data_IF_629246860047
#
_entry.id   IF_629246860047
#
_cell.length_a   1.000
_cell.length_b   1.000
_cell.length_c   1.000
_cell.angle_alpha   90.00
_cell.angle_beta   90.00
_cell.angle_gamma   90.00
#
_symmetry.space_group_name_H-M   'P 1'
#
loop_
_entity.id
_entity.type
_entity.pdbx_description
1 polymer ?
#
# COMPACT_ATOMS: atom_id res chain seq x y z
N UNK A 1 24.79 -6.00 -3.73
CA UNK A 1 24.04 -5.37 -4.03
C UNK A 1 22.31 -4.73 -3.19
N UNK A 2 21.93 -4.17 -2.67
CA UNK A 2 20.74 -4.37 -1.76
C UNK A 2 19.44 -4.94 -2.46
N UNK A 3 19.13 -5.78 -2.45
CA UNK A 3 17.54 -5.92 -3.42
C UNK A 3 16.71 -4.64 -3.63
N UNK A 4 16.47 -3.58 -3.85
CA UNK A 4 15.92 -2.62 -4.09
C UNK A 4 14.42 -3.21 -3.43
N UNK A 5 13.85 -2.63 -2.38
CA UNK A 5 12.65 -2.91 -1.28
C UNK A 5 11.48 -2.69 -2.30
N UNK A 6 11.14 -2.83 -3.51
CA UNK A 6 10.41 -2.82 -4.66
C UNK A 6 9.12 -3.22 -4.78
N UNK A 7 8.07 -2.98 -4.42
CA UNK A 7 6.92 -2.86 -4.63
C UNK A 7 6.03 -2.84 -5.92
N UNK A 8 5.00 -3.69 -5.86
CA UNK A 8 4.53 -4.10 -7.12
C UNK A 8 2.82 -3.36 -7.07
N UNK A 9 2.37 -2.00 -7.23
CA UNK A 9 0.74 -1.77 -7.39
C UNK A 9 0.08 -2.14 -9.08
N UNK A 10 -1.05 -2.94 -8.38
CA UNK A 10 -1.41 -3.66 -9.33
C UNK A 10 -3.04 -2.89 -9.87
N UNK A 11 -3.31 -3.03 -11.33
CA UNK A 11 -4.98 -2.76 -11.29
C UNK A 11 -5.28 -3.32 -12.88
N UNK A 12 -6.20 -3.93 -12.32
CA UNK A 12 -7.15 -4.71 -13.49
C UNK A 12 -6.10 -5.77 -13.99
N UNK A 13 -5.10 -6.42 -13.17
CA UNK A 13 -4.22 -7.35 -13.23
C UNK A 13 -3.38 -7.26 -13.75
N UNK A 14 -2.82 -5.85 -14.37
CA UNK A 14 -1.09 -5.21 -14.88
C UNK A 14 -0.79 -4.74 -13.66
N UNK A 15 0.55 -4.22 -13.92
CA UNK A 15 0.91 -3.53 -13.06
C UNK A 15 1.25 -2.19 -13.67
N UNK A 16 0.96 -1.54 -12.80
CA UNK A 16 0.62 0.09 -13.16
C UNK A 16 1.32 1.08 -11.70
N UNK A 17 2.03 0.24 -10.80
CA UNK A 17 3.47 1.55 -10.51
C UNK A 17 4.27 0.34 -9.80
N UNK A 18 5.58 0.83 -9.64
CA UNK A 18 6.39 0.83 -9.11
C UNK A 18 7.27 1.24 -7.78
N UNK A 19 6.88 0.70 -6.34
CA UNK A 19 6.87 1.92 -5.26
C UNK A 19 8.08 1.27 -4.69
N UNK A 20 9.09 2.29 -4.83
CA UNK A 20 10.50 2.20 -4.10
C UNK A 20 10.65 2.54 -2.48
N UNK A 21 10.81 1.45 -1.42
CA UNK A 21 10.50 2.41 -0.49
C UNK A 21 11.71 2.65 0.04
N UNK A 22 11.47 3.51 0.72
CA UNK A 22 12.48 4.78 1.13
C UNK A 22 12.33 4.50 2.55
N UNK A 23 11.56 4.36 3.23
CA UNK A 23 11.46 4.14 4.42
C UNK A 23 10.41 3.04 5.21
N UNK A 24 10.54 2.31 6.40
CA UNK A 24 10.33 1.33 6.53
C UNK A 24 9.70 1.21 8.18
N UNK A 25 9.23 1.95 8.68
CA UNK A 25 8.84 2.35 10.64
C UNK A 25 7.43 1.39 10.84
N UNK A 26 7.31 0.32 11.31
CA UNK A 26 6.40 -0.02 11.87
C UNK A 26 4.99 0.41 12.13
N UNK A 27 4.39 0.53 11.92
CA UNK A 27 3.47 -0.54 11.14
C UNK A 27 3.51 0.45 9.57
N UNK A 28 3.79 1.23 9.48
CA UNK A 28 3.73 1.85 8.22
C UNK A 28 5.25 1.88 7.49
N UNK A 29 5.07 2.01 5.63
CA UNK A 29 6.19 2.42 5.11
C UNK A 29 6.04 2.90 3.98
N UNK A 30 7.21 3.77 3.19
CA UNK A 30 6.94 4.85 2.88
C UNK A 30 7.89 4.43 1.53
N UNK A 31 7.37 5.27 0.41
CA UNK A 31 8.12 5.10 -1.16
C UNK A 31 7.44 5.91 -1.62
N UNK A 32 8.84 6.06 -2.71
CA UNK A 32 8.52 6.86 -4.34
C UNK A 32 7.34 5.90 -5.11
N UNK A 33 6.65 6.22 -5.76
CA UNK A 33 6.03 6.19 -6.75
C UNK A 33 7.05 6.51 -8.05
N UNK A 34 7.30 5.39 -8.74
CA UNK A 34 7.62 5.20 -10.01
C UNK A 34 5.92 4.95 -10.97
N UNK A 35 5.43 6.02 -11.55
CA UNK A 35 4.46 5.14 -12.15
C UNK A 35 4.50 4.51 -13.81
N UNK A 36 3.44 3.71 -13.82
CA UNK A 36 3.55 3.04 -15.18
C UNK A 36 2.37 3.14 -16.16
N UNK A 37 2.32 2.63 -17.08
CA UNK A 37 0.95 2.50 -18.16
C UNK A 37 0.20 2.27 -17.12
N UNK A 38 -1.31 3.24 -17.53
CA UNK A 38 -2.47 2.55 -16.42
C UNK A 38 -2.44 3.22 -15.22
N UNK A 39 -1.46 3.79 -14.52
CA UNK A 39 -1.32 4.41 -13.43
C UNK A 39 -2.72 6.11 -13.32
N UNK A 40 -3.02 6.81 -14.66
CA UNK A 40 -3.54 7.93 -14.51
C UNK A 40 -4.87 7.53 -14.63
N UNK A 41 -5.81 6.17 -14.55
CA UNK A 41 -6.86 5.81 -14.74
C UNK A 41 -6.75 5.79 -12.98
N UNK A 42 -6.16 5.25 -12.01
CA UNK A 42 -5.41 5.48 -10.83
C UNK A 42 -5.12 6.59 -9.56
N UNK A 43 -4.86 7.30 -10.20
CA UNK A 43 -3.94 8.28 -9.49
C UNK A 43 -5.26 9.39 -9.07
N UNK A 44 -6.55 9.53 -9.50
CA UNK A 44 -7.55 10.62 -9.38
C UNK A 44 -8.38 9.77 -8.00
N UNK A 45 -8.22 8.59 -8.30
CA UNK A 45 -9.14 7.53 -6.85
C UNK A 45 -7.77 7.67 -6.18
N UNK A 46 -7.10 7.31 -6.05
CA UNK A 46 -5.50 7.51 -5.15
C UNK A 46 -5.55 8.93 -4.27
N UNK A 47 -5.24 9.86 -5.34
CA UNK A 47 -5.20 11.38 -4.58
C UNK A 47 -6.72 11.51 -3.74
N UNK A 48 -7.66 11.34 -3.86
CA UNK A 48 -9.08 11.41 -3.46
C UNK A 48 -9.00 10.83 -2.17
N UNK A 49 -8.99 9.80 -2.00
CA UNK A 49 -8.23 8.72 -1.13
C UNK A 49 -7.65 9.17 -0.13
N UNK A 50 -6.52 9.50 0.31
CA UNK A 50 -4.89 10.34 0.66
C UNK A 50 -5.65 11.83 1.29
N UNK A 51 -6.35 12.51 0.41
CA UNK A 51 -6.99 13.92 1.05
C UNK A 51 -8.24 13.64 1.83
N UNK A 52 -9.28 12.86 1.86
CA UNK A 52 -10.21 12.34 2.65
C UNK A 52 -9.37 11.82 3.65
N UNK A 53 -8.66 11.14 3.88
CA UNK A 53 -7.51 10.32 5.09
C UNK A 53 -7.18 11.76 5.77
N UNK A 54 -6.50 12.59 5.42
CA UNK A 54 -5.87 13.76 5.92
C UNK A 54 -6.83 14.50 6.47
N UNK A 55 -7.66 14.86 5.86
CA UNK A 55 -9.09 15.58 6.30
C UNK A 55 -9.46 14.78 7.86
N UNK A 56 -9.63 13.22 7.63
CA UNK A 56 -10.33 12.25 8.69
C UNK A 56 -9.07 12.89 9.86
N UNK A 57 -9.17 13.51 10.79
CA UNK A 57 -8.26 13.60 11.99
C UNK A 57 -8.17 12.43 13.02
N UNK A 58 -9.17 11.54 13.91
CA UNK A 58 -8.84 10.54 14.35
C UNK A 58 -9.71 9.59 13.99
N UNK A 59 -10.66 9.83 13.63
CA UNK A 59 -11.92 8.91 13.23
C UNK A 59 -12.31 8.55 11.74
N UNK A 60 -12.08 7.34 11.04
CA UNK A 60 -12.62 6.91 10.16
C UNK A 60 -14.12 7.56 9.51
N UNK A 61 -13.78 8.05 8.71
CA UNK A 61 -14.94 9.26 8.37
C UNK A 61 -15.97 7.95 7.03
N UNK A 62 -16.72 7.74 6.82
CA UNK A 62 -17.66 7.11 6.13
C UNK A 62 -17.48 7.34 4.78
N UNK A 63 -17.11 8.84 4.38
CA UNK A 63 -16.67 9.06 2.74
C UNK A 63 -15.01 8.26 2.74
N UNK A 64 -14.20 8.70 3.44
CA UNK A 64 -12.76 8.13 3.74
C UNK A 64 -12.77 6.63 3.28
N UNK A 65 -14.41 5.72 4.24
CA UNK A 65 -14.03 4.35 4.36
C UNK A 65 -14.50 3.99 2.93
N UNK A 66 -15.74 4.87 2.31
CA UNK A 66 -15.79 4.57 1.06
C UNK A 66 -14.86 4.72 -0.04
N UNK A 67 -14.02 5.51 -0.29
CA UNK A 67 -12.73 5.85 -0.87
C UNK A 67 -11.60 4.98 -0.91
N UNK A 68 -11.29 4.59 0.29
CA UNK A 68 -10.73 3.05 0.67
C UNK A 68 -11.15 2.05 0.27
N UNK A 69 -12.28 2.08 0.41
CA UNK A 69 -13.04 0.40 0.00
C UNK A 69 -12.88 0.58 -1.93
N UNK A 70 -13.18 1.60 -2.34
CA UNK A 70 -12.81 1.59 -3.84
C UNK A 70 -11.63 1.23 -4.16
N UNK A 71 -10.38 2.31 -3.66
CA UNK A 71 -8.98 1.81 -4.21
C UNK A 71 -8.99 0.39 -3.90
N UNK A 72 -9.06 -0.20 -2.81
CA UNK A 72 -8.84 -1.91 -2.30
C UNK A 72 -9.44 -2.68 -3.21
N UNK A 73 -10.56 -2.27 -3.71
CA UNK A 73 -11.57 -3.10 -4.62
C UNK A 73 -10.95 -3.14 -6.29
N UNK A 74 -10.53 -2.38 -6.84
CA UNK A 74 -9.54 -1.99 -8.05
C UNK A 74 -7.87 -2.29 -8.10
N UNK A 75 -7.02 -2.32 -7.19
CA UNK A 75 -5.93 -2.64 -6.72
C UNK A 75 -5.08 -3.46 -5.73
N UNK A 76 -4.53 -3.70 -6.41
CA UNK A 76 -3.53 -5.16 -6.13
C UNK A 76 -2.45 -4.84 -5.17
N UNK A 77 -1.53 -5.41 -4.19
CA UNK A 77 -0.09 -5.35 -3.77
C UNK A 77 0.44 -6.24 -3.93
N UNK A 78 1.88 -6.23 -4.68
CA UNK A 78 2.59 -7.40 -4.57
C UNK A 78 3.78 -6.89 -3.87
N UNK A 79 4.64 -8.21 -2.87
CA UNK A 79 5.56 -7.84 -2.40
C UNK A 79 7.18 -7.87 -3.66
N UNK A 80 8.22 -7.35 -2.82
CA UNK A 80 9.19 -7.56 -3.53
C UNK A 80 9.87 -9.15 -3.79
N UNK A 81 8.99 -10.59 -3.09
CA UNK A 81 9.34 -11.58 -3.09
C UNK A 81 8.64 -12.03 -4.02
N UNK A 82 7.30 -11.48 -4.69
CA UNK A 82 5.97 -11.90 -5.10
C UNK A 82 4.85 -12.17 -4.86
N UNK A 83 4.85 -12.49 -3.49
CA UNK A 83 3.70 -12.36 -3.03
C UNK A 83 2.41 -11.55 -2.86
N UNK A 84 1.30 -11.94 -3.31
CA UNK A 84 0.15 -11.11 -2.90
C UNK A 84 -0.34 -10.53 -1.67
N UNK A 85 -0.09 -9.00 -1.72
CA UNK A 85 -0.73 -8.44 -0.02
C UNK A 85 -2.36 -8.66 -0.16
N UNK A 86 -3.17 -9.49 1.08
CA UNK A 86 -4.60 -10.08 1.31
C UNK A 86 -5.29 -8.61 1.62
N UNK A 87 -4.37 -7.64 2.39
CA UNK A 87 -5.19 -6.74 3.17
C UNK A 87 -3.96 -5.82 3.60
N UNK A 88 -4.47 -4.77 2.89
CA UNK A 88 -3.69 -3.32 2.88
C UNK A 88 -4.31 -2.05 3.12
N UNK A 89 -3.82 -0.79 4.25
CA UNK A 89 -4.04 0.31 3.62
C UNK A 89 -3.20 1.12 3.43
N UNK A 90 -3.51 1.81 1.73
CA UNK A 90 -2.56 2.40 1.24
C UNK A 90 -3.20 3.62 0.34
N UNK A 91 -1.94 4.90 0.71
CA UNK A 91 -2.39 6.14 0.76
C UNK A 91 -1.54 6.34 -0.39
N UNK A 92 -1.68 7.02 -1.74
CA UNK A 92 -0.79 7.77 -2.93
C UNK A 92 -1.22 9.41 -3.04
N UNK A 93 -0.04 10.22 -2.37
CA UNK A 93 -0.33 11.60 -3.18
C UNK A 93 0.87 11.92 -4.08
N UNK A 94 0.72 11.69 -5.38
CA UNK A 94 1.24 12.35 -6.52
C UNK A 94 2.62 11.43 -6.28
N UNK A 95 3.70 11.52 -6.05
CA UNK A 95 5.33 10.55 -5.67
C UNK A 95 5.30 10.06 -5.02
N UNK A 96 4.49 10.00 -4.02
CA UNK A 96 4.74 9.63 -2.48
C UNK A 96 3.51 8.57 -2.25
N UNK A 97 3.98 7.54 -1.77
CA UNK A 97 3.09 6.17 -1.51
C UNK A 97 3.50 5.75 0.15
N UNK A 98 2.46 6.22 0.83
CA UNK A 98 2.52 5.02 2.08
C UNK A 98 1.84 4.05 2.48
N UNK A 99 1.80 2.89 3.18
CA UNK A 99 1.14 1.67 3.40
C UNK A 99 1.51 1.00 4.38
N UNK A 100 0.36 0.02 4.75
CA UNK A 100 0.66 -0.64 6.07
C UNK A 100 -0.59 -1.60 5.59
N UNK A 101 0.19 -3.33 6.14
CA UNK A 101 -0.15 -4.49 5.75
C UNK A 101 -1.07 -4.59 7.16
N UNK A 102 -2.29 -5.42 6.93
CA UNK A 102 -2.77 -5.44 8.20
C UNK A 102 -2.40 -6.31 9.69
N UNK A 103 -2.93 -7.00 9.93
CA UNK A 103 -2.68 -8.31 11.14
C UNK A 103 -1.31 -8.96 10.32
N UNK A 104 -1.06 -9.10 9.60
CA UNK A 104 0.50 -9.86 8.60
C UNK A 104 1.08 -8.57 8.39
N UNK A 105 2.52 -9.13 9.04
CA UNK A 105 3.56 -8.09 8.49
C UNK A 105 3.80 -7.81 7.11
N UNK A 106 4.30 -7.59 6.66
CA UNK A 106 4.78 -7.25 4.89
C UNK A 106 6.33 -7.80 5.10
N UNK A 107 6.56 -8.03 5.99
CA UNK A 107 8.02 -9.11 5.39
C UNK A 107 7.94 -10.57 5.44
N UNK A 108 6.80 -11.21 5.79
CA UNK A 108 6.56 -12.17 5.66
C UNK A 108 6.96 -13.19 7.12
N UNK A 109 7.15 -12.84 8.42
CA UNK A 109 6.97 -13.60 9.20
C UNK A 109 5.94 -13.63 10.18
N UNK A 110 5.53 -14.36 10.88
CA UNK A 110 5.10 -14.76 12.15
C UNK A 110 6.78 -15.26 12.90
N UNK A 111 7.84 -14.72 13.08
CA UNK A 111 8.99 -15.53 13.93
C UNK A 111 8.58 -15.60 15.01
N UNK A 112 8.47 -16.54 15.47
CA UNK A 112 8.83 -16.95 16.86
C UNK A 112 7.71 -16.60 18.19
N UNK A 113 6.26 -16.98 18.28
CA UNK A 113 5.95 -17.39 19.84
C UNK A 113 6.41 -18.56 20.17
N UNK A 114 7.42 -18.62 21.42
CA UNK A 114 8.76 -19.20 21.58
C UNK A 114 7.77 -20.88 22.29
N UNK A 115 7.72 -21.89 21.83
CA UNK A 115 7.62 -23.02 22.78
C UNK A 115 8.22 -22.70 23.95
N UNK A 116 7.21 -22.33 24.93
CA UNK A 116 7.57 -22.69 26.23
C UNK A 116 6.62 -23.98 26.35
N UNK A 117 7.92 -24.82 26.87
CA UNK A 117 7.21 -26.11 27.59
C UNK A 117 6.92 -26.65 28.45
#
# INVERSE_FOLDING_TARGET
MAAHDVWQLHHGGRVVASLHVTEADFPWRRAHVEPLDGFELLAPLLAEEARLAADADEAATPEWVVARDRVRAVTGLTRPDGREVTGYLLHVDGAEAWWRCGEEPCDGGPEAVGRTR
#
